data_IF_137220774205
#
_entry.id   IF_137220774205
#
_cell.length_a   1.000
_cell.length_b   1.000
_cell.length_c   1.000
_cell.angle_alpha   90.00
_cell.angle_beta   90.00
_cell.angle_gamma   90.00
#
_symmetry.space_group_name_H-M   'P 1'
#
loop_
_entity.id
_entity.type
_entity.pdbx_description
1 polymer ?
#
# COMPACT_ATOMS: atom_id res chain seq x y z
N UNK A 1 65.61 -113.17 15.89
CA UNK A 1 64.68 -111.47 16.34
C UNK A 1 64.11 -111.04 14.89
N UNK A 2 62.64 -111.50 14.86
CA UNK A 2 61.78 -110.99 13.58
C UNK A 2 61.71 -109.82 13.41
N UNK A 3 62.46 -109.93 11.81
CA UNK A 3 62.38 -108.01 11.42
C UNK A 3 61.23 -107.40 11.02
N UNK A 4 59.74 -108.47 10.86
CA UNK A 4 58.95 -107.76 10.27
C UNK A 4 58.17 -107.15 11.84
N UNK A 5 58.76 -107.21 13.09
CA UNK A 5 58.54 -106.59 14.29
C UNK A 5 58.76 -104.99 14.12
N UNK A 6 60.69 -105.33 13.74
CA UNK A 6 60.95 -104.00 13.84
C UNK A 6 60.21 -102.83 12.87
N UNK A 7 60.12 -103.45 11.46
CA UNK A 7 59.45 -103.08 10.61
C UNK A 7 58.20 -102.45 10.62
N UNK A 8 57.57 -103.13 11.54
CA UNK A 8 55.80 -102.58 11.98
C UNK A 8 56.22 -101.41 12.97
N UNK A 9 57.00 -101.34 13.87
CA UNK A 9 57.61 -100.81 14.78
C UNK A 9 57.74 -98.81 14.14
N UNK A 10 58.84 -99.31 13.62
CA UNK A 10 59.11 -98.30 12.68
C UNK A 10 57.91 -97.35 12.08
N UNK A 11 57.23 -98.38 11.25
CA UNK A 11 56.02 -97.54 10.70
C UNK A 11 55.25 -97.10 11.81
N UNK A 12 54.94 -97.83 12.91
CA UNK A 12 54.34 -97.27 14.02
C UNK A 12 54.57 -95.67 14.59
N UNK A 13 55.85 -95.88 14.86
CA UNK A 13 56.10 -94.40 15.06
C UNK A 13 56.63 -93.46 13.89
N UNK A 14 56.88 -93.96 12.87
CA UNK A 14 56.47 -92.43 11.25
C UNK A 14 54.92 -92.25 11.38
N UNK A 15 53.86 -92.99 11.90
CA UNK A 15 52.76 -92.91 11.81
C UNK A 15 52.37 -91.73 12.47
N UNK A 16 52.96 -92.21 14.58
CA UNK A 16 53.03 -91.08 15.11
C UNK A 16 53.24 -90.24 14.89
N UNK A 17 54.78 -90.08 14.75
CA UNK A 17 55.58 -88.90 14.39
C UNK A 17 54.44 -87.71 13.62
N UNK A 18 54.20 -88.50 12.21
CA UNK A 18 53.49 -87.87 11.03
C UNK A 18 51.87 -87.05 11.71
N UNK A 19 51.66 -88.08 12.39
CA UNK A 19 50.20 -87.13 13.22
C UNK A 19 50.53 -86.37 14.15
N UNK A 20 52.14 -86.33 14.88
CA UNK A 20 52.07 -85.79 16.41
C UNK A 20 52.32 -84.02 15.20
N UNK A 21 53.06 -84.13 14.08
CA UNK A 21 53.02 -83.41 13.43
C UNK A 21 52.69 -82.81 12.42
N UNK A 22 51.56 -83.44 12.00
CA UNK A 22 50.41 -83.05 11.21
C UNK A 22 49.47 -81.99 12.63
N UNK A 23 49.12 -82.98 13.34
CA UNK A 23 48.32 -81.93 14.63
C UNK A 23 49.13 -80.63 15.14
N UNK A 24 50.42 -80.55 15.49
CA UNK A 24 51.26 -79.11 15.60
C UNK A 24 51.14 -78.09 14.62
N UNK A 25 51.08 -78.76 13.09
CA UNK A 25 51.19 -77.79 12.10
C UNK A 25 49.87 -77.38 11.92
N UNK A 26 49.14 -78.01 12.08
CA UNK A 26 47.53 -77.65 12.21
C UNK A 26 46.95 -76.65 12.83
N UNK A 27 47.31 -76.69 14.56
CA UNK A 27 46.93 -75.81 15.93
C UNK A 27 48.41 -74.45 15.35
N UNK A 28 48.81 -74.66 14.72
CA UNK A 28 49.94 -73.32 14.48
C UNK A 28 49.44 -72.42 13.48
N UNK A 29 48.89 -73.25 12.48
CA UNK A 29 47.87 -72.56 11.66
C UNK A 29 46.40 -71.88 12.04
N UNK A 30 45.84 -72.88 12.99
CA UNK A 30 44.64 -71.97 13.59
C UNK A 30 45.12 -71.11 14.48
N UNK A 31 46.23 -70.99 15.24
CA UNK A 31 46.59 -69.94 15.85
C UNK A 31 47.10 -68.45 14.98
N UNK A 32 47.88 -69.19 14.08
CA UNK A 32 48.22 -67.65 13.20
C UNK A 32 46.64 -67.26 12.61
N UNK A 33 46.09 -67.72 12.67
CA UNK A 33 44.60 -67.32 11.59
C UNK A 33 43.75 -66.73 13.01
N UNK A 34 43.93 -67.17 14.04
CA UNK A 34 43.56 -66.23 15.47
C UNK A 34 43.90 -65.29 15.79
N UNK A 35 45.43 -64.93 15.57
CA UNK A 35 46.45 -63.49 15.56
C UNK A 35 46.06 -62.85 14.70
N UNK A 36 45.99 -63.22 13.48
CA UNK A 36 45.49 -62.17 12.23
C UNK A 36 43.82 -61.88 12.13
N UNK A 37 42.62 -62.86 12.86
CA UNK A 37 41.50 -62.16 13.33
C UNK A 37 41.64 -61.05 14.14
N UNK A 38 42.42 -61.70 15.10
CA UNK A 38 42.23 -60.39 16.35
C UNK A 38 43.37 -58.76 15.87
N UNK A 39 44.05 -59.08 15.11
CA UNK A 39 44.71 -57.66 14.43
C UNK A 39 43.17 -57.09 14.11
N UNK A 40 42.95 -57.74 13.05
CA UNK A 40 41.41 -57.57 12.31
C UNK A 40 40.51 -56.67 13.19
N UNK A 41 40.11 -57.03 14.11
CA UNK A 41 39.21 -56.85 15.29
C UNK A 41 39.61 -55.42 16.09
N UNK A 42 41.34 -55.47 15.98
CA UNK A 42 41.35 -54.36 16.86
C UNK A 42 41.76 -52.71 15.64
N UNK A 43 42.01 -53.05 14.70
CA UNK A 43 41.93 -52.14 13.91
C UNK A 43 40.42 -51.78 13.61
N UNK A 44 39.54 -52.25 13.35
CA UNK A 44 38.31 -52.15 13.70
C UNK A 44 37.56 -51.64 14.71
N UNK A 45 37.87 -52.04 15.57
CA UNK A 45 38.09 -51.09 17.10
C UNK A 45 38.51 -49.68 17.32
N UNK A 46 39.75 -49.32 16.82
CA UNK A 46 40.50 -48.07 16.17
C UNK A 46 40.01 -47.71 15.58
N UNK A 47 38.74 -47.98 14.65
CA UNK A 47 38.30 -47.07 13.57
C UNK A 47 36.59 -46.53 14.24
N UNK A 48 36.16 -47.96 14.69
CA UNK A 48 34.94 -47.13 15.86
C UNK A 48 35.62 -45.83 16.58
N UNK A 49 36.29 -46.05 17.47
CA UNK A 49 36.43 -45.42 18.17
C UNK A 49 37.21 -44.06 17.53
N UNK A 50 37.78 -43.75 16.56
CA UNK A 50 37.77 -42.91 15.52
C UNK A 50 36.85 -41.90 14.98
N UNK A 51 35.76 -42.86 15.01
CA UNK A 51 34.30 -42.47 14.13
C UNK A 51 33.55 -41.74 15.45
N UNK A 52 33.82 -42.25 16.77
CA UNK A 52 32.44 -42.49 17.56
C UNK A 52 33.49 -40.59 18.04
N UNK A 53 34.82 -40.90 17.68
CA UNK A 53 35.26 -39.12 18.48
C UNK A 53 34.70 -38.23 17.85
N UNK A 54 34.41 -38.44 16.32
CA UNK A 54 33.54 -37.18 15.32
C UNK A 54 32.34 -36.87 15.79
N UNK A 55 31.38 -37.52 16.49
CA UNK A 55 29.92 -37.34 16.67
C UNK A 55 30.25 -36.21 17.32
N UNK A 56 30.29 -35.75 18.34
CA UNK A 56 30.51 -34.58 18.87
C UNK A 56 30.57 -33.42 18.36
N UNK A 57 31.52 -33.17 17.36
CA UNK A 57 31.78 -32.04 16.52
C UNK A 57 30.86 -31.90 15.55
N UNK A 58 30.10 -32.87 14.76
CA UNK A 58 29.36 -33.03 13.69
C UNK A 58 28.18 -32.41 14.58
N UNK A 59 27.73 -33.40 15.70
CA UNK A 59 26.19 -32.65 16.69
C UNK A 59 26.69 -30.90 17.00
N UNK A 60 27.61 -30.28 17.00
CA UNK A 60 28.09 -28.76 17.07
C UNK A 60 28.07 -27.79 16.09
N UNK A 61 28.57 -28.55 14.82
CA UNK A 61 28.37 -27.91 13.62
C UNK A 61 26.65 -27.85 13.24
N UNK A 62 25.81 -29.15 13.23
CA UNK A 62 24.69 -29.07 13.38
C UNK A 62 23.77 -28.01 13.72
N UNK A 63 24.36 -28.11 15.05
CA UNK A 63 23.47 -27.03 16.36
C UNK A 63 23.74 -25.38 15.53
N UNK A 64 25.21 -25.09 15.56
CA UNK A 64 25.74 -23.69 14.84
C UNK A 64 24.95 -23.71 13.52
N UNK A 65 24.70 -25.02 12.46
CA UNK A 65 23.90 -24.69 11.60
C UNK A 65 22.44 -24.29 11.62
N UNK A 66 21.74 -24.57 12.39
CA UNK A 66 20.60 -25.02 12.87
C UNK A 66 20.14 -23.31 13.22
N UNK A 67 21.02 -22.97 14.03
CA UNK A 67 20.79 -21.74 14.56
C UNK A 67 21.09 -20.42 13.50
N UNK A 68 21.96 -20.69 12.30
CA UNK A 68 22.04 -19.71 11.11
C UNK A 68 20.96 -19.96 10.23
N UNK A 69 20.21 -21.05 10.21
CA UNK A 69 19.14 -20.96 9.20
C UNK A 69 17.44 -20.35 10.18
N UNK A 70 17.46 -20.30 11.21
CA UNK A 70 16.87 -19.88 11.67
C UNK A 70 16.61 -18.40 11.33
N UNK A 71 18.45 -17.35 11.91
CA UNK A 71 18.41 -16.68 11.81
C UNK A 71 18.02 -15.81 10.27
N UNK A 72 18.60 -16.42 9.30
CA UNK A 72 18.39 -16.27 8.09
C UNK A 72 16.58 -16.71 7.49
N UNK A 73 16.12 -17.39 8.29
CA UNK A 73 14.43 -17.27 7.71
C UNK A 73 13.86 -16.31 8.54
N UNK A 74 14.27 -15.65 9.68
CA UNK A 74 13.79 -14.39 10.65
C UNK A 74 13.85 -13.00 9.66
N UNK A 75 15.40 -13.12 8.84
CA UNK A 75 15.35 -12.31 7.39
C UNK A 75 14.90 -12.36 6.65
N UNK A 76 14.56 -13.17 5.75
CA UNK A 76 13.13 -13.71 5.05
C UNK A 76 12.14 -13.46 5.14
N UNK A 77 11.57 -13.83 6.35
CA UNK A 77 10.11 -13.07 7.10
C UNK A 77 10.24 -11.45 6.91
N UNK A 78 11.12 -11.01 7.66
CA UNK A 78 11.37 -9.41 7.34
C UNK A 78 11.24 -9.00 6.13
N UNK A 79 12.10 -9.43 5.04
CA UNK A 79 12.24 -9.08 3.93
C UNK A 79 10.78 -9.46 3.28
N UNK A 80 9.74 -10.41 3.35
CA UNK A 80 8.68 -10.37 2.99
C UNK A 80 7.52 -9.09 3.38
N UNK A 81 7.64 -9.18 5.15
CA UNK A 81 7.19 -8.23 5.52
C UNK A 81 7.14 -6.75 4.61
N UNK A 82 8.50 -6.31 4.36
CA UNK A 82 8.83 -5.05 3.95
C UNK A 82 7.94 -5.54 2.45
N UNK A 83 8.27 -6.43 1.48
CA UNK A 83 8.18 -6.44 0.23
C UNK A 83 6.14 -6.18 -0.06
N UNK A 84 5.97 -6.69 1.01
CA UNK A 84 4.42 -6.54 1.02
C UNK A 84 4.26 -4.92 1.13
N UNK A 85 4.59 -4.40 2.58
CA UNK A 85 4.18 -2.78 2.84
C UNK A 85 4.27 -1.81 1.41
N UNK A 86 5.29 -2.31 0.94
CA UNK A 86 5.78 -1.44 -0.43
C UNK A 86 5.38 -2.14 -1.48
N UNK A 87 4.68 -2.74 -1.93
CA UNK A 87 3.75 -3.36 -2.95
C UNK A 87 2.40 -2.46 -2.77
N UNK A 88 1.94 -2.80 -1.46
CA UNK A 88 0.88 -1.59 -0.91
C UNK A 88 0.97 -0.39 -1.53
N UNK A 89 2.28 -0.03 -0.74
CA UNK A 89 2.31 1.61 -1.10
C UNK A 89 2.32 1.97 -2.84
N UNK A 90 2.55 0.81 -3.43
CA UNK A 90 3.01 0.90 -4.95
C UNK A 90 1.54 1.16 -5.30
N UNK A 91 0.71 0.11 -4.69
CA UNK A 91 -0.68 0.09 -4.62
C UNK A 91 -1.58 1.82 -5.09
N UNK A 92 -1.42 2.15 -3.78
CA UNK A 92 -1.97 3.23 -3.02
C UNK A 92 -1.47 4.40 -4.29
N UNK A 93 -0.54 4.10 -4.71
CA UNK A 93 1.04 5.11 -5.63
C UNK A 93 -0.24 5.55 -7.21
N UNK A 94 -0.66 3.97 -7.80
CA UNK A 94 -0.83 4.04 -8.61
C UNK A 94 -2.32 4.68 -9.03
N UNK A 95 -3.00 4.20 -7.97
CA UNK A 95 -4.21 5.10 -7.99
C UNK A 95 -4.50 6.73 -7.77
N UNK A 96 -3.21 7.08 -6.83
CA UNK A 96 -3.61 8.39 -7.49
C UNK A 96 -3.00 8.74 -8.45
N UNK A 97 -2.21 8.10 -9.46
CA UNK A 97 -1.25 8.39 -10.75
C UNK A 97 -2.57 8.47 -11.55
N UNK A 98 -3.66 7.31 -11.65
CA UNK A 98 -4.84 7.21 -12.47
C UNK A 98 -5.95 8.02 -12.66
N UNK A 99 -5.71 8.30 -11.33
CA UNK A 99 -6.96 10.15 -11.17
C UNK A 99 -6.20 10.98 -11.19
N UNK A 100 -4.99 11.31 -11.39
CA UNK A 100 -4.37 12.47 -12.07
C UNK A 100 -4.08 12.47 -13.80
N UNK A 101 -4.27 11.39 -14.22
CA UNK A 101 -4.07 10.95 -15.62
C UNK A 101 -6.06 11.34 -16.23
N UNK A 102 -6.75 10.86 -15.18
CA UNK A 102 -8.29 11.41 -15.41
C UNK A 102 -8.06 13.22 -15.57
N UNK A 103 -7.51 13.64 -14.25
CA UNK A 103 -8.17 15.05 -14.35
C UNK A 103 -7.15 15.96 -15.77
N UNK A 104 -6.24 15.06 -16.26
CA UNK A 104 -5.51 15.33 -17.58
C UNK A 104 -6.61 15.51 -18.51
N UNK A 105 -7.08 14.35 -18.66
CA UNK A 105 -8.21 14.53 -19.65
C UNK A 105 -9.27 15.91 -19.79
N UNK A 106 -9.43 16.49 -18.58
CA UNK A 106 -10.15 18.11 -18.47
C UNK A 106 -11.90 17.78 -18.34
N UNK A 107 -11.97 16.87 -17.53
CA UNK A 107 -13.39 16.00 -17.18
C UNK A 107 -13.22 17.05 -15.23
N UNK A 108 -14.00 18.16 -15.04
CA UNK A 108 -13.95 18.16 -13.85
C UNK A 108 -15.08 17.54 -12.72
N UNK A 109 -15.42 16.97 -13.45
CA UNK A 109 -16.36 15.71 -12.53
C UNK A 109 -15.18 14.97 -11.64
N UNK A 110 -14.34 14.35 -11.79
CA UNK A 110 -13.38 13.49 -11.68
C UNK A 110 -12.76 14.14 -9.98
N UNK A 111 -13.15 15.74 -10.29
CA UNK A 111 -12.60 16.25 -8.90
C UNK A 111 -14.23 16.04 -8.02
N UNK A 112 -15.33 15.42 -7.40
CA UNK A 112 -16.06 15.36 -7.10
C UNK A 112 -15.98 13.59 -6.82
N UNK A 113 -15.16 13.32 -5.67
CA UNK A 113 -14.68 12.24 -5.03
C UNK A 113 -15.82 11.24 -4.33
N UNK A 114 -16.40 11.42 -4.53
CA UNK A 114 -17.69 10.01 -3.82
C UNK A 114 -17.33 9.25 -2.96
N UNK A 115 -16.49 8.42 -3.87
CA UNK A 115 -16.08 7.22 -3.48
C UNK A 115 -14.61 7.51 -2.06
N UNK A 116 -13.95 8.50 -1.73
CA UNK A 116 -12.90 8.54 -1.18
C UNK A 116 -13.21 8.40 0.39
N UNK A 117 -12.65 6.77 1.24
CA UNK A 117 -13.06 6.77 2.27
C UNK A 117 -12.59 7.93 3.33
N UNK A 118 -11.76 9.01 3.39
CA UNK A 118 -11.36 9.86 4.24
C UNK A 118 -12.70 10.94 3.91
N UNK A 119 -13.12 11.16 2.63
CA UNK A 119 -14.51 11.98 2.96
C UNK A 119 -15.33 11.60 3.29
N UNK A 120 -15.70 10.57 3.03
CA UNK A 120 -17.02 9.79 3.49
C UNK A 120 -17.05 9.34 5.18
N UNK A 121 -15.70 9.11 5.66
CA UNK A 121 -15.75 9.26 7.03
C UNK A 121 -16.05 10.80 7.80
N UNK A 122 -15.60 11.66 6.98
CA UNK A 122 -15.44 12.63 7.80
C UNK A 122 -17.15 13.29 7.70
N UNK A 123 -17.75 12.83 6.45
CA UNK A 123 -19.38 13.31 6.26
C UNK A 123 -19.85 12.51 7.09
N UNK A 124 -19.75 10.96 7.70
CA UNK A 124 -19.82 10.43 8.80
C UNK A 124 -19.79 11.35 10.08
N UNK A 125 -18.57 11.70 10.28
CA UNK A 125 -18.37 12.56 11.53
C UNK A 125 -19.58 13.50 11.96
N UNK A 126 -19.43 15.14 10.80
CA UNK A 126 -19.97 15.77 10.77
C UNK A 126 -21.60 15.45 10.76
N UNK A 127 -21.98 14.57 10.14
CA UNK A 127 -23.43 14.51 9.98
C UNK A 127 -23.95 13.14 11.12
N UNK A 128 -23.39 12.73 12.28
CA UNK A 128 -23.71 11.87 13.18
C UNK A 128 -25.25 12.51 14.18
N UNK A 129 -25.23 13.57 14.20
CA UNK A 129 -26.66 14.06 14.78
C UNK A 129 -27.80 14.22 14.12
N UNK A 130 -27.50 14.79 12.35
CA UNK A 130 -28.60 14.79 11.88
C UNK A 130 -29.45 14.05 11.48
N UNK A 131 -30.82 13.87 11.52
CA UNK A 131 -31.84 13.25 11.42
C UNK A 131 -32.45 13.52 9.92
N UNK A 132 -32.67 14.50 9.43
CA UNK A 132 -32.89 14.41 8.03
C UNK A 132 -31.99 15.33 7.46
N UNK A 133 -32.53 15.06 5.94
CA UNK A 133 -31.41 15.59 4.71
C UNK A 133 -30.93 17.13 5.01
N UNK A 134 -31.68 17.92 5.50
CA UNK A 134 -31.70 19.48 5.62
C UNK A 134 -30.72 19.49 6.80
N UNK A 135 -31.03 18.92 7.85
CA UNK A 135 -29.76 19.02 8.62
C UNK A 135 -28.66 18.22 8.43
N UNK A 136 -28.55 17.33 7.80
CA UNK A 136 -27.47 17.02 7.33
C UNK A 136 -26.20 17.82 6.16
N UNK A 137 -27.22 18.91 5.23
CA UNK A 137 -26.18 19.67 4.68
C UNK A 137 -26.25 21.08 5.13
N UNK A 138 -26.84 21.50 6.79
CA UNK A 138 -26.35 22.65 7.34
C UNK A 138 -25.19 22.04 7.79
N UNK A 139 -25.34 20.82 8.91
CA UNK A 139 -24.39 20.35 9.13
C UNK A 139 -23.09 20.01 8.12
N UNK A 140 -22.98 19.66 7.75
CA UNK A 140 -21.87 19.91 6.24
C UNK A 140 -21.80 21.52 5.95
N UNK A 141 -22.57 22.08 5.65
CA UNK A 141 -22.19 23.68 5.68
C UNK A 141 -21.11 24.36 6.66
N UNK A 142 -21.94 23.99 7.68
CA UNK A 142 -20.70 24.75 8.92
C UNK A 142 -19.73 24.25 9.15
N UNK A 143 -19.13 23.25 9.15
CA UNK A 143 -18.28 22.05 8.63
C UNK A 143 -17.09 23.23 8.07
N UNK A 144 -17.73 23.07 6.59
CA UNK A 144 -16.56 23.41 5.53
C UNK A 144 -16.36 24.92 5.99
N UNK A 145 -17.19 26.09 6.43
CA UNK A 145 -17.22 27.46 6.28
C UNK A 145 -16.38 27.53 7.84
N UNK A 146 -16.54 26.45 8.94
CA UNK A 146 -16.10 27.21 10.32
C UNK A 146 -14.26 26.34 10.55
N UNK A 147 -14.08 25.19 10.05
CA UNK A 147 -13.24 24.38 9.52
C UNK A 147 -12.39 24.60 8.62
N UNK A 148 -12.98 24.90 7.57
CA UNK A 148 -11.40 25.14 6.66
C UNK A 148 -11.40 26.92 6.36
N UNK A 149 -10.14 26.70 6.00
CA UNK A 149 -9.48 28.00 6.19
C UNK A 149 -9.03 28.40 4.82
N UNK A 150 -10.05 29.60 4.62
CA UNK A 150 -9.75 30.29 3.26
C UNK A 150 -8.24 30.94 2.65
N UNK A 151 -7.71 30.37 2.17
CA UNK A 151 -6.27 31.31 1.78
C UNK A 151 -6.05 31.20 0.61
N UNK A 152 -5.81 32.28 -0.33
CA UNK A 152 -4.98 32.72 -1.72
C UNK A 152 -3.95 32.33 -1.72
N UNK A 153 -3.35 33.04 -0.52
CA UNK A 153 -1.98 32.90 -0.52
C UNK A 153 -1.02 32.20 0.63
N UNK A 154 -0.47 30.78 0.47
CA UNK A 154 0.18 29.73 1.20
C UNK A 154 -0.58 28.48 1.30
N UNK A 155 -1.62 28.79 0.46
CA UNK A 155 -1.94 27.30 0.09
C UNK A 155 -1.03 26.38 -0.23
N UNK A 156 -0.91 24.88 0.56
CA UNK A 156 0.27 24.42 -0.83
C UNK A 156 0.31 23.87 -1.53
N UNK A 157 -0.15 24.95 -2.89
CA UNK A 157 0.06 25.16 -3.96
C UNK A 157 1.89 25.16 -4.37
N UNK A 158 2.29 25.08 -3.52
CA UNK A 158 4.17 25.38 -3.59
C UNK A 158 4.38 24.05 -4.25
N UNK A 159 3.71 22.96 -4.29
CA UNK A 159 4.11 21.59 -4.97
C UNK A 159 3.72 22.09 -6.39
N UNK A 160 4.70 22.04 -7.10
CA UNK A 160 4.91 22.54 -8.36
C UNK A 160 4.95 20.92 -9.22
N UNK A 161 4.24 21.28 -9.65
CA UNK A 161 3.61 19.81 -10.41
C UNK A 161 4.04 20.39 -12.26
N UNK A 162 5.18 18.97 -12.83
CA UNK A 162 5.94 19.30 -14.04
C UNK A 162 5.04 20.11 -14.70
N UNK A 163 5.31 21.32 -15.13
CA UNK A 163 5.29 22.10 -16.23
C UNK A 163 4.13 21.78 -17.21
N UNK A 164 4.06 20.28 -17.51
CA UNK A 164 3.13 19.74 -18.82
C UNK A 164 2.14 19.57 -18.26
N UNK A 165 1.71 19.90 -17.11
CA UNK A 165 0.56 19.51 -16.16
C UNK A 165 -0.26 20.63 -16.42
N UNK A 166 0.30 21.98 -16.80
CA UNK A 166 -0.82 23.29 -16.52
C UNK A 166 -0.64 24.31 -17.41
N UNK A 167 -0.87 23.44 -18.98
CA UNK A 167 -1.68 24.26 -19.99
C UNK A 167 -2.51 24.95 -20.17
N UNK A 168 -3.43 24.76 -19.08
CA UNK A 168 -5.02 25.18 -19.03
C UNK A 168 -5.38 25.24 -17.22
N UNK A 169 -5.20 26.32 -17.49
CA UNK A 169 -5.93 27.39 -16.41
C UNK A 169 -7.07 26.42 -15.23
N UNK A 170 -6.02 25.73 -14.46
CA UNK A 170 -6.38 25.57 -13.37
C UNK A 170 -5.68 25.82 -12.30
N UNK A 171 -6.18 27.12 -11.75
CA UNK A 171 -4.93 27.08 -10.58
C UNK A 171 -5.03 25.56 -10.08
N UNK A 172 -4.06 25.14 -8.86
CA UNK A 172 -4.46 23.78 -8.36
C UNK A 172 -5.59 23.60 -7.73
N UNK A 173 -6.40 22.91 -8.15
CA UNK A 173 -7.78 22.68 -7.35
C UNK A 173 -7.83 21.56 -6.41
N UNK A 174 -7.86 21.55 -4.97
CA UNK A 174 -7.55 20.54 -4.38
C UNK A 174 -8.79 19.54 -4.34
N UNK A 175 -8.31 18.28 -4.83
CA UNK A 175 -9.52 17.38 -3.92
C UNK A 175 -10.29 17.15 -2.60
N UNK A 176 -10.92 16.79 -2.52
CA UNK A 176 -12.03 17.17 -0.76
C UNK A 176 -10.98 16.56 -0.01
N UNK A 177 -10.29 15.42 0.15
CA UNK A 177 -9.46 15.04 0.76
C UNK A 177 -8.42 15.77 1.11
N UNK A 178 -7.86 16.41 0.31
CA UNK A 178 -6.26 17.28 0.26
C UNK A 178 -7.53 18.75 1.31
N UNK A 179 -8.25 19.30 0.84
CA UNK A 179 -8.72 19.79 1.87
C UNK A 179 -9.28 19.64 3.07
N UNK A 180 -9.72 18.34 3.38
CA UNK A 180 -10.41 18.42 4.72
C UNK A 180 -8.54 18.22 5.25
N UNK A 181 -7.40 17.33 4.96
CA UNK A 181 -6.51 16.95 5.64
C UNK A 181 -5.50 18.60 6.04
N UNK A 182 -5.45 19.15 4.83
CA UNK A 182 -5.01 20.71 5.13
C UNK A 182 -5.46 21.81 5.92
N UNK A 183 -7.19 21.69 6.37
CA UNK A 183 -8.19 22.47 6.72
C UNK A 183 -8.01 24.21 5.82
N UNK A 184 -7.39 23.95 4.67
CA UNK A 184 -7.01 25.12 3.97
C UNK A 184 -7.56 25.01 2.46
N UNK A 185 -8.46 25.61 1.70
CA UNK A 185 -8.46 26.24 0.28
C UNK A 185 -8.71 27.56 0.34
N UNK A 186 -9.00 27.49 -1.36
CA UNK A 186 -9.89 28.70 -1.88
C UNK A 186 -11.14 28.18 -2.42
N UNK A 187 -11.47 29.45 -3.48
CA UNK A 187 -13.33 29.31 -3.54
C UNK A 187 -13.35 28.28 -4.24
N UNK A 188 -12.77 27.46 -5.08
CA UNK A 188 -13.09 26.01 -5.58
C UNK A 188 -12.70 24.84 -4.72
N UNK A 189 -11.88 25.11 -3.92
CA UNK A 189 -11.36 23.85 -2.74
C UNK A 189 -12.58 23.66 -2.10
N UNK A 190 -13.07 24.47 -1.74
CA UNK A 190 -14.16 24.64 -0.85
C UNK A 190 -15.10 23.89 -1.35
N UNK A 191 -15.62 24.57 -2.47
CA UNK A 191 -16.99 24.60 -3.17
C UNK A 191 -16.82 22.98 -4.07
N UNK A 192 -15.94 22.32 -4.35
CA UNK A 192 -15.90 20.42 -4.67
C UNK A 192 -15.36 20.13 -3.68
N UNK A 193 -15.27 20.25 -2.14
CA UNK A 193 -15.47 19.64 -1.11
C UNK A 193 -16.69 19.94 -1.04
N UNK A 194 -17.54 21.01 -0.67
CA UNK A 194 -19.23 20.91 -0.35
C UNK A 194 -19.89 20.34 -1.16
N UNK A 195 -19.75 20.02 -2.50
CA UNK A 195 -20.44 19.07 -3.31
C UNK A 195 -19.84 17.70 -3.22
N UNK A 196 -18.79 17.24 -2.73
CA UNK A 196 -18.58 16.10 -2.48
C UNK A 196 -19.33 15.66 -1.13
N UNK A 197 -19.20 16.59 -0.58
CA UNK A 197 -20.14 15.67 0.44
C UNK A 197 -21.08 15.92 0.95
N UNK A 198 -21.86 16.92 0.38
CA UNK A 198 -23.54 16.72 0.14
C UNK A 198 -24.19 15.28 -0.70
N UNK A 199 -23.08 15.10 -1.50
CA UNK A 199 -23.16 14.26 -2.47
C UNK A 199 -23.32 12.82 -1.72
N UNK A 200 -21.91 12.55 -0.87
CA UNK A 200 -21.85 11.26 0.06
C UNK A 200 -23.08 11.59 1.40
N UNK A 201 -23.79 12.29 1.67
CA UNK A 201 -25.05 12.59 2.72
C UNK A 201 -26.00 12.33 1.81
N UNK A 202 -26.17 12.20 0.54
CA UNK A 202 -27.57 11.54 -0.12
C UNK A 202 -28.29 12.91 -0.83
N UNK A 203 -27.86 13.91 -1.21
CA UNK A 203 -28.29 14.75 -1.61
C UNK A 203 -28.08 14.35 -3.14
N UNK A 204 -28.98 14.24 -4.33
CA UNK A 204 -29.34 13.74 -5.31
C UNK A 204 -28.18 14.57 -6.81
N UNK A 205 -27.48 14.44 -7.82
CA UNK A 205 -26.99 15.15 -8.46
C UNK A 205 -27.97 16.06 -9.07
N UNK A 206 -29.04 16.09 -9.64
CA UNK A 206 -29.66 17.14 -9.91
C UNK A 206 -29.75 18.35 -9.08
N UNK A 207 -29.66 18.30 -7.94
CA UNK A 207 -29.69 18.80 -6.42
C UNK A 207 -28.34 19.58 -5.72
N UNK A 208 -27.12 19.60 -6.24
CA UNK A 208 -26.12 20.14 -5.99
C UNK A 208 -25.13 19.98 -7.21
N UNK A 209 -24.63 21.24 -7.25
CA UNK A 209 -22.99 21.35 -8.25
C UNK A 209 -22.30 22.34 -7.78
N UNK A 210 -21.06 22.39 -8.09
CA UNK A 210 -19.92 23.47 -8.40
C UNK A 210 -20.42 24.80 -9.74
N UNK A 211 -20.53 25.82 -8.87
CA UNK A 211 -20.39 26.72 -10.18
C UNK A 211 -19.38 27.88 -10.50
N UNK A 212 -19.35 28.12 -11.44
CA UNK A 212 -17.86 28.97 -11.78
C UNK A 212 -18.40 30.23 -12.58
N UNK A 213 -18.08 31.11 -12.43
CA UNK A 213 -17.82 32.73 -12.91
C UNK A 213 -17.46 33.76 -12.70
N UNK A 214 -17.59 35.07 -13.22
CA UNK A 214 -17.25 35.79 -13.21
C UNK A 214 -18.43 37.01 -12.11
N UNK A 215 -18.02 37.27 -10.65
CA UNK A 215 -19.18 38.16 -9.81
C UNK A 215 -18.65 39.46 -10.74
N UNK A 216 -19.99 40.12 -10.49
CA UNK A 216 -20.14 41.36 -10.64
C UNK A 216 -20.68 42.08 -9.42
N UNK A 217 -20.15 43.26 -8.88
CA UNK A 217 -20.68 44.05 -7.36
C UNK A 217 -21.04 45.47 -8.08
N UNK A 218 -22.30 46.00 -8.24
CA UNK A 218 -22.77 46.95 -8.86
C UNK A 218 -22.55 47.42 -10.43
N UNK A 219 -22.14 46.20 -11.12
CA UNK A 219 -22.43 46.36 -12.46
C UNK A 219 -20.47 46.23 -12.53
N UNK A 220 -19.97 46.42 -11.82
CA UNK A 220 -18.44 46.43 -11.93
C UNK A 220 -17.52 44.80 -11.89
N UNK A 221 -17.23 44.49 -12.44
CA UNK A 221 -16.41 42.71 -12.33
C UNK A 221 -15.79 43.04 -11.23
N UNK A 222 -15.95 42.06 -10.16
CA UNK A 222 -15.43 41.56 -8.78
C UNK A 222 -14.08 40.63 -8.87
N UNK A 223 -14.15 39.58 -10.08
CA UNK A 223 -13.04 38.69 -9.52
C UNK A 223 -13.75 37.17 -10.26
N UNK A 224 -13.08 36.40 -10.56
CA UNK A 224 -13.15 34.73 -11.18
C UNK A 224 -13.83 34.60 -9.75
N UNK A 225 -14.55 33.34 -9.73
CA UNK A 225 -15.13 33.00 -8.58
C UNK A 225 -15.85 31.51 -8.66
N UNK A 226 -15.92 30.56 -7.45
CA UNK A 226 -15.97 29.32 -7.89
C UNK A 226 -17.24 29.16 -6.75
N UNK A 227 -18.84 28.75 -6.23
CA UNK A 227 -19.43 28.59 -5.15
C UNK A 227 -19.84 27.15 -5.33
N UNK A 228 -20.85 26.99 -4.60
CA UNK A 228 -21.57 25.82 -4.43
C UNK A 228 -22.76 26.16 -4.61
N UNK A 229 -24.03 24.95 -5.63
CA UNK A 229 -25.20 25.41 -5.53
C UNK A 229 -25.64 24.24 -5.02
N UNK A 230 -27.03 24.04 -4.35
CA UNK A 230 -27.85 23.08 -4.10
C UNK A 230 -29.33 23.58 -3.40
N UNK A 231 -30.01 22.51 -3.41
CA UNK A 231 -31.26 22.96 -3.00
C UNK A 231 -31.70 21.85 -1.81
N UNK A 232 -32.55 22.74 -1.24
CA UNK A 232 -33.47 22.57 0.04
C UNK A 232 -34.79 22.37 -0.26
N UNK A 233 -35.84 21.56 -0.04
CA UNK A 233 -36.95 21.26 -1.19
C UNK A 233 -36.90 21.73 -2.52
N UNK A 234 -37.52 22.71 -2.94
CA UNK A 234 -38.01 22.87 -4.58
C UNK A 234 -36.76 24.36 -4.73
N UNK A 235 -36.54 24.96 -3.49
CA UNK A 235 -35.60 25.88 -3.78
C UNK A 235 -34.12 25.99 -3.83
N UNK A 236 -33.32 26.70 -4.49
CA UNK A 236 -32.14 27.16 -4.85
C UNK A 236 -30.85 27.86 -3.91
N UNK A 237 -30.04 27.40 -3.11
CA UNK A 237 -30.01 28.26 -2.62
C UNK A 237 -27.99 28.31 -3.11
N UNK A 238 -27.13 29.49 -2.68
CA UNK A 238 -25.79 29.25 -3.03
C UNK A 238 -25.00 29.22 -1.45
N UNK A 239 -23.78 28.45 -1.31
CA UNK A 239 -22.98 28.69 -0.32
C UNK A 239 -21.64 29.55 -0.89
N UNK A 240 -21.96 30.88 -0.32
CA UNK A 240 -20.62 31.44 -0.64
C UNK A 240 -19.22 31.10 0.32
N UNK A 241 -18.96 30.03 -0.44
CA UNK A 241 -17.68 29.48 0.67
C UNK A 241 -16.53 30.36 0.83
N UNK A 242 -16.35 31.81 0.45
CA UNK A 242 -15.27 32.84 1.16
C UNK A 242 -15.97 33.82 2.35
N UNK A 243 -16.85 33.53 2.56
CA UNK A 243 -17.74 34.39 3.71
C UNK A 243 -18.58 33.13 4.72
N UNK A 244 -17.20 33.47 5.92
CA UNK A 244 -16.96 32.65 7.02
C UNK A 244 -18.00 32.73 7.92
N UNK A 245 -19.10 34.09 7.46
CA UNK A 245 -19.78 34.69 8.58
C UNK A 245 -21.35 34.68 7.86
N UNK A 246 -21.25 34.09 6.75
CA UNK A 246 -22.50 34.40 5.90
C UNK A 246 -23.15 32.88 6.26
N UNK A 247 -24.59 32.89 5.77
CA UNK A 247 -25.69 31.85 6.03
C UNK A 247 -25.59 31.03 4.26
N UNK A 248 -25.75 30.05 4.05
CA UNK A 248 -26.56 30.17 2.69
C UNK A 248 -27.41 31.23 2.44
N UNK A 249 -27.59 32.05 0.65
CA UNK A 249 -28.14 32.52 0.04
C UNK A 249 -29.33 31.94 -0.34
N UNK A 250 -30.50 32.09 -0.71
CA UNK A 250 -31.22 31.84 -1.56
C UNK A 250 -30.91 32.73 -2.62
N UNK A 251 -31.23 31.53 -3.87
CA UNK A 251 -29.39 31.93 -5.04
C UNK A 251 -30.28 32.85 -6.01
N UNK A 252 -31.71 33.22 -6.25
CA UNK A 252 -32.29 34.81 -6.30
C UNK A 252 -31.78 35.71 -6.00
N UNK A 253 -31.92 35.48 -4.54
CA UNK A 253 -31.06 37.19 -4.10
C UNK A 253 -29.34 37.39 -3.74
N UNK A 254 -28.95 35.92 -4.28
CA UNK A 254 -27.03 35.99 -4.48
C UNK A 254 -27.18 37.10 -5.84
N UNK A 255 -28.13 35.75 -7.14
CA UNK A 255 -27.67 36.40 -8.24
C UNK A 255 -28.14 37.84 -8.42
N UNK A 256 -28.98 38.44 -7.67
CA UNK A 256 -29.40 40.08 -7.88
C UNK A 256 -28.28 40.69 -7.52
N UNK A 257 -27.82 40.75 -6.18
CA UNK A 257 -26.67 41.17 -5.26
C UNK A 257 -25.25 40.99 -6.44
N UNK A 258 -25.52 40.15 -6.97
CA UNK A 258 -23.68 39.96 -7.57
C UNK A 258 -23.44 39.47 -8.77
N UNK A 259 -24.25 39.07 -9.46
CA UNK A 259 -25.04 39.42 -10.96
C UNK A 259 -24.10 38.56 -11.61
N UNK A 260 -23.88 36.99 -11.14
CA UNK A 260 -23.09 36.03 -11.85
C UNK A 260 -23.10 35.92 -13.42
N UNK A 261 -22.00 36.21 -13.93
CA UNK A 261 -21.47 35.65 -15.18
C UNK A 261 -21.18 34.07 -15.07
N UNK A 262 -21.81 33.23 -15.48
CA UNK A 262 -21.54 32.03 -15.21
C UNK A 262 -20.92 31.16 -16.40
N UNK A 263 -19.65 30.43 -16.29
CA UNK A 263 -18.97 30.08 -17.24
C UNK A 263 -18.96 28.20 -17.10
N UNK A 264 -19.48 27.96 -16.78
CA UNK A 264 -19.75 26.69 -16.16
C UNK A 264 -20.29 25.98 -14.72
N UNK A 265 -20.80 24.80 -14.80
CA UNK A 265 -21.05 24.15 -13.50
C UNK A 265 -20.96 22.49 -13.71
N UNK A 266 -20.78 21.69 -12.08
CA UNK A 266 -20.52 20.62 -11.90
C UNK A 266 -20.67 20.04 -11.19
N UNK A 267 -21.16 18.70 -11.42
CA UNK A 267 -20.65 17.52 -9.89
C UNK A 267 -20.45 16.32 -10.65
N UNK A 268 -20.20 15.39 -9.81
CA UNK A 268 -19.90 13.83 -10.28
C UNK A 268 -20.66 13.35 -11.44
N UNK A 269 -21.55 13.63 -11.66
CA UNK A 269 -22.78 13.21 -12.64
C UNK A 269 -22.68 13.98 -13.71
N UNK A 270 -22.74 14.98 -13.65
CA UNK A 270 -23.16 16.28 -14.82
C UNK A 270 -21.97 17.51 -14.53
N UNK A 271 -22.13 17.89 -15.85
CA UNK A 271 -20.38 19.14 -16.29
C UNK A 271 -21.83 19.54 -17.50
N UNK A 272 -21.59 20.99 -17.28
CA UNK A 272 -21.70 22.05 -18.58
C UNK A 272 -20.95 23.44 -18.77
N UNK A 273 -20.69 23.85 -19.44
CA UNK A 273 -19.51 24.52 -19.86
C UNK A 273 -19.86 25.62 -20.91
N UNK A 274 -20.16 27.05 -21.40
CA UNK A 274 -20.60 27.79 -21.86
C UNK A 274 -19.40 27.83 -22.85
N UNK A 275 -19.98 27.97 -24.19
CA UNK A 275 -19.29 27.79 -25.36
C UNK A 275 -18.69 29.35 -25.67
N UNK A 276 -17.10 29.49 -25.63
CA UNK A 276 -16.37 31.09 -25.95
C UNK A 276 -16.55 30.80 -27.17
N UNK A 277 -17.39 32.44 -27.68
CA UNK A 277 -17.86 32.85 -28.68
C UNK A 277 -17.04 33.55 -29.27
N UNK A 278 -15.44 33.23 -28.92
CA UNK A 278 -14.35 34.47 -28.89
C UNK A 278 -13.01 33.91 -29.49
N UNK A 279 -13.24 34.60 -31.68
CA UNK A 279 -12.07 34.28 -32.45
C UNK A 279 -10.60 34.12 -31.96
N UNK A 280 -9.88 33.19 -32.18
CA UNK A 280 -8.45 33.16 -31.77
C UNK A 280 -7.70 33.99 -31.47
N UNK A 281 -7.94 34.21 -29.87
CA UNK A 281 -7.25 34.65 -29.38
C UNK A 281 -6.90 34.21 -27.64
N UNK A 282 -5.98 33.48 -26.96
CA UNK A 282 -6.22 33.13 -25.42
C UNK A 282 -6.70 33.99 -24.64
N UNK A 283 -7.86 34.03 -23.98
CA UNK A 283 -8.19 35.17 -22.99
C UNK A 283 -7.50 34.40 -21.54
N UNK A 284 -6.83 35.24 -21.11
CA UNK A 284 -6.09 34.72 -20.09
C UNK A 284 -6.78 34.79 -18.94
N UNK A 285 -7.09 33.83 -17.97
CA UNK A 285 -8.05 34.08 -16.73
C UNK A 285 -7.27 34.25 -15.78
N UNK A 286 -7.23 35.14 -14.80
CA UNK A 286 -6.70 35.73 -13.74
C UNK A 286 -7.74 35.72 -12.65
N UNK A 287 -7.25 34.71 -11.65
CA UNK A 287 -8.27 34.38 -10.40
C UNK A 287 -7.33 35.28 -9.70
N UNK A 288 -7.36 36.01 -9.14
CA UNK A 288 -6.25 37.24 -8.04
C UNK A 288 -7.46 37.00 -6.75
#
# INVERSE_FOLDING_TARGET
>A
MNKYLVVGLAILIGISLGSSYYTYDMKERELEKGYTVSEGIAAINDQIAAVESLIPQIKEDISETETFIQEEQGKQEEIQSQIEALNQEKEELQQQIDLYEEIDERDPRVLITVDDPVVRAKVEEVTRLSRTTEEKQQAIFEYVRKEIEYVTEGNPKEYKYPKSFLKFKFDFWQLPRETIEWRKGDCEDQAILLCTMMRIAGVPASDVQVVLGLLHVNGTPAGGHAWCEFKIGDEWYVLESTCPTCNYFEKPYYYTLLSPKIWGWFNDEEYYEEESKEAGGSVTFILE
#
